data_IF_469633121519
#
_entry.id   IF_469633121519
#
_cell.length_a   1.000
_cell.length_b   1.000
_cell.length_c   1.000
_cell.angle_alpha   90.00
_cell.angle_beta   90.00
_cell.angle_gamma   90.00
#
_symmetry.space_group_name_H-M   'P 1'
#
loop_
_entity.id
_entity.type
_entity.pdbx_description
1 polymer ?
#
# COMPACT_ATOMS: atom_id res chain seq x y z
N UNK A 1 -8.07 13.88 -54.13
CA UNK A 1 -7.14 14.79 -54.42
C UNK A 1 -7.67 16.44 -54.19
N UNK A 2 -7.43 16.93 -53.18
CA UNK A 2 -6.57 17.22 -51.92
C UNK A 2 -7.19 18.42 -51.33
N UNK A 3 -7.22 18.93 -49.84
CA UNK A 3 -5.48 18.55 -49.25
C UNK A 3 -6.35 18.87 -47.80
N UNK A 4 -6.00 17.78 -46.45
CA UNK A 4 -6.61 18.28 -45.84
C UNK A 4 -5.13 18.19 -45.06
N UNK A 5 -3.85 18.87 -45.41
CA UNK A 5 -2.37 19.43 -45.38
C UNK A 5 -1.95 20.91 -45.00
N UNK A 6 -2.60 21.73 -45.34
CA UNK A 6 -2.14 22.87 -45.29
C UNK A 6 -2.38 23.61 -43.97
N UNK A 7 -2.81 23.43 -43.06
CA UNK A 7 -3.09 23.94 -41.59
C UNK A 7 -2.69 23.26 -40.33
N UNK A 8 -2.10 21.73 -40.17
CA UNK A 8 -1.79 20.73 -39.85
C UNK A 8 -0.12 21.19 -39.51
N UNK A 9 0.41 22.41 -38.74
CA UNK A 9 1.75 23.03 -38.09
C UNK A 9 2.26 21.86 -37.33
N UNK A 10 3.14 21.27 -37.75
CA UNK A 10 3.83 20.09 -36.97
C UNK A 10 4.57 21.14 -35.93
N UNK A 11 4.11 21.12 -34.46
CA UNK A 11 3.94 21.85 -33.71
C UNK A 11 5.69 21.18 -32.72
N UNK A 12 6.18 20.08 -33.08
CA UNK A 12 7.61 19.17 -32.93
C UNK A 12 7.28 17.99 -33.19
N UNK A 13 8.42 17.42 -33.32
CA UNK A 13 8.87 15.97 -33.30
C UNK A 13 9.24 15.60 -31.93
N UNK A 14 8.82 14.58 -31.33
CA UNK A 14 9.71 14.03 -30.13
C UNK A 14 10.22 12.41 -30.83
N UNK A 15 11.98 13.22 -30.93
CA UNK A 15 12.49 12.31 -31.44
C UNK A 15 13.44 11.83 -30.13
N UNK A 16 13.25 10.20 -30.14
CA UNK A 16 14.26 9.78 -29.25
C UNK A 16 15.04 9.14 -29.70
N UNK A 17 16.44 9.49 -29.91
CA UNK A 17 17.30 9.19 -30.85
C UNK A 17 17.93 7.83 -30.90
N UNK A 18 17.86 7.06 -29.60
CA UNK A 18 18.12 5.26 -29.56
C UNK A 18 16.95 4.95 -28.87
N UNK A 19 16.89 3.14 -28.98
CA UNK A 19 16.11 2.51 -27.85
C UNK A 19 17.19 2.89 -26.24
N UNK A 20 16.79 3.99 -25.83
CA UNK A 20 17.64 3.98 -24.46
C UNK A 20 16.92 2.69 -23.67
N UNK A 21 17.44 1.43 -22.98
CA UNK A 21 17.03 0.82 -22.18
C UNK A 21 17.50 1.82 -20.83
N UNK A 22 16.41 2.78 -20.22
CA UNK A 22 15.80 3.19 -19.52
C UNK A 22 16.46 1.88 -17.63
N UNK A 23 15.47 0.92 -17.87
CA UNK A 23 16.15 0.23 -16.92
C UNK A 23 16.09 -1.50 -17.41
N UNK A 24 17.06 -2.28 -17.14
CA UNK A 24 16.70 -4.11 -17.44
C UNK A 24 16.21 -4.46 -16.27
N UNK A 25 14.71 -5.20 -16.85
CA UNK A 25 13.98 -5.49 -15.45
C UNK A 25 13.78 -7.22 -15.77
N UNK A 26 13.76 -8.25 -14.91
CA UNK A 26 13.06 -9.37 -14.84
C UNK A 26 11.57 -9.44 -15.19
N UNK A 27 11.26 -10.53 -16.14
CA UNK A 27 10.14 -11.08 -16.55
C UNK A 27 9.23 -11.99 -15.15
N UNK A 28 8.39 -10.73 -15.30
CA UNK A 28 7.27 -11.42 -13.85
C UNK A 28 5.91 -11.31 -14.06
N UNK A 29 5.52 -12.45 -13.49
CA UNK A 29 4.21 -13.12 -13.40
C UNK A 29 3.68 -13.49 -14.94
N UNK A 30 4.17 -14.04 -15.55
CA UNK A 30 3.96 -14.79 -17.09
C UNK A 30 2.50 -14.97 -16.91
N UNK A 31 2.18 -14.62 -17.74
CA UNK A 31 0.88 -14.85 -18.20
C UNK A 31 0.57 -16.53 -18.95
N UNK A 32 -0.65 -16.96 -17.92
CA UNK A 32 -1.10 -18.44 -18.17
C UNK A 32 -2.05 -18.57 -19.37
N UNK A 33 -2.20 -17.62 -20.29
CA UNK A 33 -3.55 -17.90 -21.41
C UNK A 33 -3.58 -16.64 -22.28
N UNK A 34 -3.86 -16.70 -23.16
CA UNK A 34 -3.56 -15.70 -24.56
C UNK A 34 -4.73 -15.14 -23.87
N UNK A 35 -4.67 -13.42 -23.80
CA UNK A 35 -5.54 -12.39 -23.75
C UNK A 35 -6.08 -12.05 -25.55
N UNK A 36 -7.57 -12.34 -25.56
CA UNK A 36 -7.84 -11.80 -26.77
C UNK A 36 -7.88 -10.65 -26.82
N UNK A 37 -7.52 -9.94 -27.96
CA UNK A 37 -7.15 -8.06 -28.41
C UNK A 37 -8.76 -8.02 -29.15
N UNK A 38 -9.70 -6.81 -28.36
CA UNK A 38 -10.51 -6.64 -28.68
C UNK A 38 -10.45 -5.14 -29.65
N UNK A 39 -10.22 -5.31 -31.20
CA UNK A 39 -10.22 -4.03 -31.56
C UNK A 39 -11.33 -3.60 -31.83
N UNK A 40 -11.79 -2.61 -31.63
CA UNK A 40 -13.24 -1.64 -31.63
C UNK A 40 -12.80 -1.56 -33.06
N UNK A 41 -14.03 -1.94 -34.18
CA UNK A 41 -14.78 -1.51 -35.25
C UNK A 41 -14.00 -0.20 -35.76
N UNK A 42 -13.21 -0.15 -36.95
CA UNK A 42 -12.22 1.02 -37.41
C UNK A 42 -13.19 2.19 -37.45
N UNK A 43 -14.97 2.26 -37.46
CA UNK A 43 -15.34 3.18 -37.90
C UNK A 43 -16.00 3.56 -36.50
N UNK A 44 -15.89 2.48 -35.38
CA UNK A 44 -16.17 2.91 -34.03
C UNK A 44 -14.77 4.04 -32.82
N UNK A 45 -13.58 3.35 -33.87
CA UNK A 45 -12.36 4.31 -33.37
C UNK A 45 -12.33 5.84 -33.75
N UNK A 46 -12.56 5.44 -35.52
CA UNK A 46 -12.93 6.96 -35.99
C UNK A 46 -14.04 8.07 -35.35
N UNK A 47 -15.30 7.92 -34.87
CA UNK A 47 -16.05 8.66 -34.51
C UNK A 47 -15.94 8.56 -33.36
N UNK A 48 -15.36 7.83 -31.61
CA UNK A 48 -14.82 7.94 -30.56
C UNK A 48 -13.77 8.97 -30.77
N UNK A 49 -12.56 9.07 -31.66
CA UNK A 49 -11.32 9.79 -31.66
C UNK A 49 -11.98 11.56 -31.91
N UNK A 50 -12.93 11.37 -33.13
CA UNK A 50 -13.47 12.43 -33.72
C UNK A 50 -14.50 12.77 -31.98
N UNK A 51 -15.16 12.53 -31.74
CA UNK A 51 -16.07 12.83 -30.31
C UNK A 51 -14.79 13.57 -29.67
N UNK A 52 -13.48 12.67 -28.97
CA UNK A 52 -13.09 13.15 -28.28
C UNK A 52 -12.39 14.78 -28.49
N UNK A 53 -11.60 14.85 -30.10
CA UNK A 53 -11.48 15.84 -30.85
C UNK A 53 -12.05 17.06 -30.38
N UNK A 54 -13.19 16.81 -30.74
CA UNK A 54 -14.35 17.59 -30.58
C UNK A 54 -14.87 18.35 -28.82
N UNK A 55 -14.75 17.24 -27.95
CA UNK A 55 -14.53 17.61 -26.46
C UNK A 55 -13.49 18.40 -26.01
N UNK A 56 -12.23 17.89 -26.70
CA UNK A 56 -10.78 18.59 -26.33
C UNK A 56 -10.86 20.38 -26.88
N UNK A 57 -11.11 20.32 -28.36
CA UNK A 57 -11.59 21.76 -28.70
C UNK A 57 -12.63 22.64 -28.09
N UNK A 58 -13.46 22.20 -27.60
CA UNK A 58 -14.89 22.48 -26.28
C UNK A 58 -13.84 23.08 -24.96
N UNK A 59 -13.19 22.16 -24.59
CA UNK A 59 -12.53 22.38 -23.48
C UNK A 59 -11.15 23.41 -23.53
N UNK A 60 -10.57 23.83 -24.88
CA UNK A 60 -9.58 24.69 -24.91
C UNK A 60 -10.50 25.86 -25.27
N UNK A 61 -11.53 26.51 -25.88
CA UNK A 61 -12.24 27.27 -25.78
C UNK A 61 -12.66 27.91 -24.41
N UNK A 62 -12.77 26.76 -23.07
CA UNK A 62 -13.21 26.77 -21.98
C UNK A 62 -12.11 27.20 -21.42
N UNK A 63 -10.88 27.03 -21.29
CA UNK A 63 -10.12 26.78 -20.96
C UNK A 63 -9.53 28.42 -21.34
N UNK A 64 -9.52 28.83 -22.77
CA UNK A 64 -9.18 30.60 -23.04
C UNK A 64 -10.03 31.47 -22.39
N UNK A 65 -11.21 31.09 -21.71
CA UNK A 65 -11.82 31.69 -21.03
C UNK A 65 -12.12 32.13 -19.74
N UNK A 66 -10.91 32.02 -19.08
CA UNK A 66 -10.56 32.35 -17.76
C UNK A 66 -11.33 31.48 -16.62
N UNK A 67 -11.82 30.66 -17.42
CA UNK A 67 -12.45 29.26 -15.75
C UNK A 67 -12.12 28.08 -15.34
N UNK A 68 -10.96 27.71 -15.93
CA UNK A 68 -10.02 26.80 -15.34
C UNK A 68 -8.86 27.32 -15.18
N UNK A 69 -8.36 26.83 -14.05
CA UNK A 69 -6.72 26.94 -13.41
C UNK A 69 -5.85 26.37 -14.62
N UNK A 70 -5.30 26.75 -15.14
CA UNK A 70 -4.11 26.73 -16.22
C UNK A 70 -2.66 26.19 -15.71
N UNK A 71 -2.73 25.14 -16.00
CA UNK A 71 -1.34 24.67 -16.14
C UNK A 71 -0.46 25.44 -17.56
N UNK A 72 0.08 26.55 -17.78
CA UNK A 72 0.55 27.42 -18.09
C UNK A 72 2.06 26.47 -18.74
N UNK A 73 2.43 25.83 -19.79
CA UNK A 73 3.60 25.50 -20.42
C UNK A 73 3.83 27.30 -20.83
N UNK A 74 4.32 27.99 -20.54
CA UNK A 74 4.57 29.55 -20.81
C UNK A 74 5.34 29.57 -21.87
N UNK A 75 5.30 29.14 -23.08
CA UNK A 75 6.39 30.29 -24.14
C UNK A 75 6.44 31.63 -24.05
N UNK A 76 7.93 31.80 -23.37
CA UNK A 76 8.05 33.53 -23.84
C UNK A 76 7.69 33.89 -24.61
N UNK A 77 6.66 34.76 -25.06
CA UNK A 77 6.54 35.40 -26.54
C UNK A 77 7.13 36.99 -26.31
N UNK A 78 8.27 37.07 -27.05
CA UNK A 78 9.27 38.13 -27.42
C UNK A 78 8.71 38.00 -28.70
N UNK A 79 7.35 39.10 -29.00
CA UNK A 79 6.87 39.84 -30.23
C UNK A 79 7.77 40.19 -31.55
N UNK A 80 8.06 39.03 -32.40
CA UNK A 80 8.36 40.03 -33.85
C UNK A 80 7.55 39.33 -35.40
N UNK A 81 6.96 40.07 -36.16
CA UNK A 81 6.00 39.51 -37.23
C UNK A 81 7.45 39.27 -37.93
N UNK A 82 7.44 37.35 -38.56
CA UNK A 82 8.37 37.27 -39.42
C UNK A 82 9.01 35.94 -38.57
N UNK A 83 8.58 35.13 -38.16
CA UNK A 83 9.60 34.26 -37.32
C UNK A 83 8.88 33.03 -37.87
N UNK A 84 10.33 32.11 -38.36
CA UNK A 84 9.93 31.00 -38.71
C UNK A 84 10.00 30.04 -37.55
N UNK A 85 9.37 28.75 -37.11
CA UNK A 85 9.37 28.17 -35.97
C UNK A 85 10.84 27.50 -35.77
N UNK A 86 11.75 28.00 -34.80
CA UNK A 86 12.74 27.22 -34.53
C UNK A 86 12.41 25.91 -34.48
N UNK A 87 12.27 24.99 -34.61
CA UNK A 87 12.58 23.24 -34.19
C UNK A 87 13.28 23.62 -32.97
N UNK A 88 13.19 23.99 -32.40
CA UNK A 88 14.38 23.59 -30.63
C UNK A 88 14.50 21.64 -30.79
N UNK A 89 15.60 21.31 -31.05
CA UNK A 89 15.84 20.00 -31.05
C UNK A 89 15.76 19.68 -29.20
N UNK A 90 14.70 19.11 -28.67
CA UNK A 90 14.81 19.00 -26.95
C UNK A 90 14.76 17.47 -27.14
N UNK A 91 16.42 17.19 -26.78
CA UNK A 91 16.37 16.15 -26.77
C UNK A 91 16.22 15.49 -25.08
N UNK A 92 15.33 14.83 -24.76
CA UNK A 92 14.61 14.30 -23.74
C UNK A 92 15.61 13.21 -23.34
N UNK A 93 16.70 13.65 -22.61
CA UNK A 93 17.56 12.58 -22.47
C UNK A 93 17.32 12.27 -20.62
N UNK A 94 16.30 10.91 -20.33
CA UNK A 94 15.70 10.46 -19.41
C UNK A 94 17.14 11.06 -18.22
N UNK A 95 17.05 11.65 -16.72
CA UNK A 95 17.90 11.96 -15.48
C UNK A 95 17.80 10.60 -15.07
N UNK A 96 18.65 10.10 -14.43
CA UNK A 96 18.89 9.10 -13.77
C UNK A 96 17.83 9.13 -12.45
N UNK A 97 16.77 7.99 -12.15
CA UNK A 97 16.06 8.69 -10.79
C UNK A 97 16.69 8.62 -9.79
N UNK A 98 16.58 9.78 -8.95
CA UNK A 98 17.65 9.48 -7.86
C UNK A 98 16.86 8.51 -6.92
N UNK A 99 17.92 7.44 -6.51
CA UNK A 99 17.86 6.27 -5.72
C UNK A 99 17.95 6.87 -4.49
N UNK A 100 16.63 6.96 -3.65
CA UNK A 100 16.97 6.85 -2.66
C UNK A 100 18.37 6.21 -1.52
N UNK A 101 19.37 7.13 -1.10
CA UNK A 101 20.42 6.52 -0.56
C UNK A 101 20.23 5.93 0.36
N UNK A 102 20.06 4.30 0.21
CA UNK A 102 19.53 4.18 1.45
C UNK A 102 20.75 3.38 2.07
N UNK A 103 21.43 3.79 3.42
CA UNK A 103 22.79 3.40 4.17
C UNK A 103 22.02 2.73 5.50
N UNK A 104 22.46 1.80 5.49
CA UNK A 104 22.12 0.77 6.43
C UNK A 104 22.65 1.27 8.16
N UNK A 105 21.62 1.70 8.71
CA UNK A 105 22.23 2.22 10.65
C UNK A 105 22.09 1.12 11.43
N UNK A 106 22.11 1.81 12.70
CA UNK A 106 22.75 0.69 13.85
C UNK A 106 21.18 -0.29 13.84
N UNK A 107 20.27 0.11 13.80
CA UNK A 107 18.84 -0.65 13.80
C UNK A 107 19.11 -1.67 12.48
N UNK A 108 19.22 -1.36 11.65
CA UNK A 108 19.43 -2.35 10.37
C UNK A 108 20.49 -3.63 10.85
N UNK A 109 22.01 -3.12 11.52
CA UNK A 109 22.67 -3.99 12.05
C UNK A 109 22.32 -4.79 13.10
N UNK A 110 21.32 -4.29 14.33
CA UNK A 110 20.86 -4.86 15.43
C UNK A 110 19.99 -6.13 15.23
N UNK A 111 18.94 -5.72 13.82
CA UNK A 111 17.84 -6.40 13.85
C UNK A 111 18.66 -7.61 12.88
N UNK A 112 19.48 -7.45 12.19
CA UNK A 112 20.28 -8.39 11.15
C UNK A 112 20.61 -9.33 12.20
N UNK A 113 21.75 -9.06 12.99
CA UNK A 113 22.40 -9.60 14.28
C UNK A 113 21.51 -10.32 15.33
N UNK A 114 20.14 -9.87 15.34
CA UNK A 114 19.09 -10.76 16.54
C UNK A 114 18.63 -11.83 15.31
N UNK A 115 18.64 -11.55 14.33
CA UNK A 115 17.81 -12.64 12.76
C UNK A 115 18.85 -13.79 13.09
N UNK A 116 20.26 -13.02 12.87
CA UNK A 116 21.24 -14.14 12.69
C UNK A 116 21.47 -14.89 13.99
N UNK A 117 21.77 -14.44 14.85
CA UNK A 117 22.17 -14.94 16.20
C UNK A 117 20.52 -15.89 17.10
N UNK A 118 19.47 -15.81 16.48
CA UNK A 118 18.55 -16.94 16.54
C UNK A 118 18.54 -17.96 15.70
N UNK A 119 17.87 -19.19 16.91
CA UNK A 119 17.49 -20.50 15.79
C UNK A 119 15.78 -20.14 14.86
N UNK A 120 15.96 -21.00 14.32
CA UNK A 120 14.29 -20.40 13.08
C UNK A 120 13.54 -20.71 13.98
N UNK A 121 13.74 -22.06 14.79
CA UNK A 121 12.16 -22.22 15.58
C UNK A 121 11.66 -20.94 16.53
N UNK A 122 12.81 -20.72 16.99
CA UNK A 122 12.49 -19.35 17.80
C UNK A 122 12.12 -18.10 17.33
N UNK A 123 12.72 -17.71 15.63
CA UNK A 123 11.99 -17.04 14.83
C UNK A 123 10.79 -17.31 14.06
N UNK A 124 10.25 -17.99 13.97
CA UNK A 124 8.80 -18.33 13.10
C UNK A 124 7.70 -18.11 13.87
N UNK A 125 7.94 -17.53 15.39
CA UNK A 125 6.55 -16.73 15.86
C UNK A 125 6.57 -15.36 15.73
N UNK A 126 7.39 -14.87 14.96
CA UNK A 126 7.61 -13.48 14.58
C UNK A 126 6.94 -13.27 13.48
N UNK A 127 6.46 -14.40 12.60
CA UNK A 127 6.16 -14.67 11.27
C UNK A 127 4.51 -14.04 10.78
N UNK A 128 3.92 -14.52 12.19
CA UNK A 128 2.62 -13.84 12.51
C UNK A 128 1.93 -13.53 13.28
N UNK A 129 0.95 -13.19 12.93
CA UNK A 129 0.31 -11.81 13.62
C UNK A 129 0.19 -12.60 15.15
N UNK A 130 -0.60 -11.87 15.70
CA UNK A 130 -1.55 -12.12 17.29
C UNK A 130 -2.57 -11.42 17.19
N UNK A 131 -3.67 -11.99 17.75
CA UNK A 131 -5.72 -11.79 18.09
C UNK A 131 -5.74 -12.15 19.14
N UNK A 132 -6.66 -11.78 19.69
CA UNK A 132 -7.81 -12.01 20.38
C UNK A 132 -7.92 -13.68 20.01
N UNK A 133 -7.94 -14.39 20.56
CA UNK A 133 -8.70 -15.86 20.39
C UNK A 133 -10.59 -16.44 20.35
N UNK A 134 -11.02 -14.90 20.26
CA UNK A 134 -12.52 -14.74 20.83
C UNK A 134 -13.17 -13.76 19.27
N UNK A 135 -12.20 -13.57 18.34
CA UNK A 135 -12.69 -12.41 17.31
C UNK A 135 -12.41 -13.20 15.85
N UNK A 136 -13.54 -13.31 15.90
CA UNK A 136 -13.63 -13.67 14.40
C UNK A 136 -14.19 -12.28 13.13
N UNK A 137 -14.45 -11.13 13.97
CA UNK A 137 -14.55 -9.90 13.61
C UNK A 137 -13.36 -9.15 12.88
N UNK A 138 -13.02 -9.05 11.58
CA UNK A 138 -12.17 -8.45 10.53
C UNK A 138 -11.93 -6.87 10.98
N UNK A 139 -10.63 -6.55 12.12
CA UNK A 139 -10.33 -5.63 12.05
C UNK A 139 -10.60 -4.94 13.47
N UNK A 140 -11.12 -5.78 14.34
CA UNK A 140 -11.38 -5.28 15.59
C UNK A 140 -10.71 -6.70 17.14
N UNK A 141 -9.47 -6.93 16.25
CA UNK A 141 -8.68 -7.96 16.69
C UNK A 141 -7.43 -8.17 17.63
N UNK A 142 -6.90 -6.83 17.78
CA UNK A 142 -5.70 -6.51 18.83
C UNK A 142 -6.27 -6.34 20.28
N UNK A 143 -4.95 -7.00 21.03
CA UNK A 143 -5.39 -7.23 22.48
C UNK A 143 -5.28 -5.37 23.48
N UNK A 144 -4.27 -4.86 23.11
CA UNK A 144 -3.73 -3.79 23.88
C UNK A 144 -4.44 -2.47 23.34
N UNK A 145 -4.85 -2.15 22.28
CA UNK A 145 -5.60 -1.35 21.41
C UNK A 145 -6.88 -1.80 21.40
N UNK A 146 -8.45 -1.91 22.28
CA UNK A 146 -9.38 -1.97 21.55
C UNK A 146 -9.69 -1.41 20.57
N UNK A 147 -10.62 -2.54 19.79
CA UNK A 147 -10.89 -2.08 18.54
C UNK A 147 -9.96 -2.42 17.06
N UNK A 148 -8.66 -1.78 17.19
CA UNK A 148 -7.76 -1.93 16.23
C UNK A 148 -6.93 -3.32 15.50
N UNK A 149 -6.74 -3.14 14.45
CA UNK A 149 -6.82 -4.99 13.40
C UNK A 149 -6.02 -6.21 14.08
N UNK A 150 -4.99 -5.90 14.81
CA UNK A 150 -4.35 -7.06 15.11
C UNK A 150 -3.30 -6.34 15.84
N UNK A 151 -1.97 -7.12 15.79
CA UNK A 151 -0.83 -7.40 16.75
C UNK A 151 0.71 -8.37 16.04
N UNK A 152 1.96 -7.46 15.96
CA UNK A 152 2.73 -8.71 15.83
C UNK A 152 2.77 -9.26 16.59
N UNK A 153 3.65 -10.46 17.03
CA UNK A 153 4.26 -11.72 17.81
C UNK A 153 4.82 -10.48 19.19
N UNK A 154 4.46 -11.33 20.51
CA UNK A 154 5.49 -10.72 21.25
C UNK A 154 6.55 -11.68 21.80
N UNK A 155 6.99 -12.79 21.03
CA UNK A 155 7.60 -14.04 21.05
C UNK A 155 9.01 -13.48 21.95
N UNK A 156 9.84 -12.17 21.25
CA UNK A 156 10.96 -11.68 21.38
C UNK A 156 10.85 -10.51 22.73
N UNK A 157 9.40 -10.52 23.42
CA UNK A 157 9.45 -9.38 24.66
C UNK A 157 10.15 -10.36 25.75
N UNK A 158 9.81 -11.30 26.44
CA UNK A 158 10.65 -11.47 27.60
C UNK A 158 12.31 -11.58 27.52
N UNK A 159 12.83 -12.23 25.96
CA UNK A 159 14.21 -12.91 25.77
C UNK A 159 14.72 -11.57 25.31
N UNK A 160 14.00 -10.35 24.65
CA UNK A 160 14.98 -9.30 24.22
C UNK A 160 14.47 -7.94 24.42
N UNK A 161 13.44 -8.17 25.17
CA UNK A 161 12.47 -6.95 25.53
C UNK A 161 12.33 -5.92 23.93
N UNK A 162 11.76 -7.02 23.40
CA UNK A 162 10.66 -6.92 21.93
C UNK A 162 9.77 -6.62 21.81
N UNK A 163 8.81 -5.63 21.81
CA UNK A 163 7.40 -5.79 21.92
C UNK A 163 6.81 -5.80 20.93
N UNK A 164 5.44 -6.66 20.63
CA UNK A 164 4.65 -6.81 19.94
C UNK A 164 3.60 -5.09 19.89
N UNK A 165 3.49 -4.56 18.72
CA UNK A 165 3.38 -3.84 17.86
C UNK A 165 1.75 -4.05 17.77
N UNK A 166 1.11 -2.89 17.64
CA UNK A 166 -0.30 -2.66 17.21
C UNK A 166 -0.52 -1.93 15.97
N UNK A 167 -1.35 -2.41 15.01
CA UNK A 167 -1.87 -1.92 13.51
C UNK A 167 -3.33 -1.65 13.68
N UNK A 168 -4.00 -0.68 13.30
CA UNK A 168 -5.67 -0.53 13.22
C UNK A 168 -5.50 -0.03 11.35
N UNK A 169 -6.99 -0.22 10.91
CA UNK A 169 -7.91 0.52 9.99
C UNK A 169 -7.70 1.40 10.07
N UNK A 170 -8.19 2.80 9.46
CA UNK A 170 -8.47 2.27 7.78
C UNK A 170 -8.64 3.79 7.24
N UNK A 171 -8.09 3.14 5.71
CA UNK A 171 -7.54 4.52 5.11
C UNK A 171 -8.49 6.22 5.11
N UNK A 172 -9.70 6.21 6.21
CA UNK A 172 -10.21 7.26 6.72
C UNK A 172 -10.73 7.79 7.98
N UNK A 173 -9.25 6.98 8.93
CA UNK A 173 -9.02 7.45 9.91
C UNK A 173 -8.81 6.63 10.49
N UNK A 174 -8.54 6.08 11.82
CA UNK A 174 -8.02 5.52 12.90
C UNK A 174 -9.54 4.59 12.64
N UNK A 175 -9.61 3.23 12.52
CA UNK A 175 -10.24 2.53 13.14
C UNK A 175 -10.47 1.94 14.47
N UNK A 176 -11.21 2.58 15.58
CA UNK A 176 -11.24 1.69 16.78
C UNK A 176 -12.40 1.62 17.57
N UNK A 177 -12.43 1.06 18.80
CA UNK A 177 -13.70 0.75 19.36
C UNK A 177 -14.02 2.37 19.92
N UNK A 178 -15.33 2.87 19.78
CA UNK A 178 -15.62 4.42 20.43
C UNK A 178 -15.70 4.34 21.85
N UNK A 179 -15.76 3.40 22.05
CA UNK A 179 -16.00 2.90 23.81
C UNK A 179 -15.35 1.40 24.10
N UNK A 180 -14.71 1.54 25.51
CA UNK A 180 -14.22 0.24 25.98
C UNK A 180 -14.86 0.58 27.92
N UNK A 181 -14.49 -0.61 28.53
CA UNK A 181 -14.89 -0.96 29.94
C UNK A 181 -13.60 -1.41 30.49
N UNK A 182 -13.17 -0.98 31.34
CA UNK A 182 -12.03 -1.22 32.06
C UNK A 182 -12.43 -1.79 33.68
N UNK A 183 -12.18 -2.88 34.16
CA UNK A 183 -12.36 -3.40 35.44
C UNK A 183 -11.73 -2.27 36.28
N UNK A 184 -12.67 -1.53 37.27
CA UNK A 184 -11.74 -0.77 38.16
C UNK A 184 -10.64 -0.83 38.85
N UNK A 185 -10.61 -2.33 39.45
CA UNK A 185 -9.84 -2.98 40.57
C UNK A 185 -8.62 -3.42 39.99
N UNK A 186 -8.84 -4.28 38.71
CA UNK A 186 -7.86 -5.04 38.06
C UNK A 186 -7.06 -4.65 36.81
N UNK A 187 -7.89 -3.18 36.07
CA UNK A 187 -7.56 -2.83 35.03
C UNK A 187 -7.40 -4.02 33.65
N UNK A 188 -8.46 -5.02 33.99
CA UNK A 188 -8.34 -5.78 33.27
C UNK A 188 -9.66 -4.96 31.75
N UNK A 189 -9.84 -4.78 30.56
CA UNK A 189 -10.63 -4.93 29.34
C UNK A 189 -11.97 -5.92 29.57
N UNK A 190 -12.99 -5.51 29.52
CA UNK A 190 -14.01 -6.37 29.00
C UNK A 190 -14.04 -6.94 27.67
N UNK A 191 -14.51 -8.26 27.65
CA UNK A 191 -14.38 -8.71 26.53
C UNK A 191 -15.55 -8.27 26.14
N UNK A 192 -16.19 -7.67 24.87
CA UNK A 192 -16.89 -7.42 23.93
C UNK A 192 -17.34 -8.47 23.05
N UNK A 193 -17.62 -9.43 22.99
CA UNK A 193 -18.03 -10.85 21.77
C UNK A 193 -18.08 -9.98 20.48
N UNK A 194 -18.11 -11.11 19.64
CA UNK A 194 -18.20 -10.04 18.38
C UNK A 194 -18.75 -9.39 17.93
N UNK A 195 -20.40 -9.51 17.78
CA UNK A 195 -21.19 -8.36 17.54
C UNK A 195 -20.66 -7.15 18.35
N UNK A 196 -19.96 -6.61 19.36
CA UNK A 196 -19.82 -5.97 20.26
C UNK A 196 -18.24 -4.81 18.92
N UNK A 197 -17.63 -5.64 18.81
CA UNK A 197 -16.06 -4.87 17.92
C UNK A 197 -17.13 -4.64 17.00
N UNK A 198 -17.90 -5.24 16.48
CA UNK A 198 -18.43 -5.09 14.59
C UNK A 198 -19.56 -3.74 14.60
N UNK A 199 -19.41 -3.06 13.29
CA UNK A 199 -19.69 -1.36 13.53
C UNK A 199 -20.15 -0.83 14.76
N UNK A 200 -19.18 -1.13 15.65
CA UNK A 200 -19.51 0.05 16.97
C UNK A 200 -20.09 -1.22 18.29
N UNK A 201 -20.56 -1.79 17.81
CA UNK A 201 -21.85 -2.77 18.54
C UNK A 201 -23.37 -2.51 17.90
N UNK A 202 -23.56 -2.08 16.73
CA UNK A 202 -24.27 -1.75 16.18
C UNK A 202 -25.47 -2.87 16.34
N UNK A 203 -25.33 -4.10 16.27
CA UNK A 203 -25.79 -5.26 15.95
C UNK A 203 -25.56 -6.07 17.77
N UNK A 204 -24.57 -5.58 18.84
CA UNK A 204 -24.86 -6.39 20.00
C UNK A 204 -25.95 -5.78 20.68
N UNK A 205 -26.50 -6.69 22.05
CA UNK A 205 -27.73 -6.04 22.31
C UNK A 205 -26.65 -5.33 23.67
N UNK A 206 -28.22 -4.52 24.07
CA UNK A 206 -27.60 -3.47 25.34
C UNK A 206 -26.96 -3.98 26.41
N UNK A 207 -25.70 -3.97 26.49
CA UNK A 207 -25.00 -4.78 27.62
C UNK A 207 -25.51 -3.60 28.84
N UNK A 208 -26.13 -4.59 30.03
CA UNK A 208 -25.75 -3.74 31.65
C UNK A 208 -24.16 -3.47 31.60
N UNK A 209 -24.33 -1.99 31.58
CA UNK A 209 -23.01 -1.58 32.15
C UNK A 209 -22.53 -2.09 34.01
N UNK A 210 -22.17 -2.81 34.18
CA UNK A 210 -21.19 -3.17 36.10
C UNK A 210 -21.50 -2.27 36.45
N UNK A 211 -21.01 -2.27 37.74
CA UNK A 211 -20.58 -0.91 38.67
C UNK A 211 -18.80 -1.07 38.64
N UNK A 212 -18.79 -1.92 38.90
CA UNK A 212 -17.61 -2.60 39.04
C UNK A 212 -16.44 -2.06 37.47
N UNK A 213 -17.14 -1.50 36.27
CA UNK A 213 -16.71 -1.77 35.67
C UNK A 213 -16.39 0.23 35.17
N UNK A 214 -15.37 0.57 34.25
CA UNK A 214 -15.70 2.23 34.29
C UNK A 214 -15.38 2.14 32.25
N UNK A 215 -16.47 3.13 32.18
CA UNK A 215 -16.38 3.36 30.42
C UNK A 215 -15.19 4.45 30.58
N UNK A 216 -13.87 3.93 29.10
CA UNK A 216 -13.74 4.83 28.43
C UNK A 216 -13.95 5.29 27.21
N UNK A 217 -14.05 6.34 26.35
CA UNK A 217 -14.13 6.84 25.39
C UNK A 217 -12.92 7.28 24.44
N UNK A 218 -12.84 7.04 22.67
CA UNK A 218 -11.51 6.57 22.20
C UNK A 218 -12.10 7.06 21.03
N UNK A 219 -13.22 8.45 20.53
CA UNK A 219 -12.87 8.89 19.77
C UNK A 219 -11.91 9.38 18.29
N UNK A 220 -11.68 8.69 17.85
CA UNK A 220 -11.09 9.05 16.33
C UNK A 220 -11.56 10.51 14.90
N UNK A 221 -10.68 11.17 14.27
CA UNK A 221 -11.36 11.55 13.44
C UNK A 221 -11.87 10.61 11.62
N UNK A 222 -12.59 10.92 11.82
CA UNK A 222 -13.21 10.77 9.98
C UNK A 222 -12.97 11.42 9.20
N UNK A 223 -11.35 11.07 8.43
CA UNK A 223 -11.60 12.21 7.24
C UNK A 223 -11.82 12.16 6.02
N UNK A 224 -12.22 12.56 5.28
CA UNK A 224 -12.58 12.26 3.46
C UNK A 224 -11.48 11.18 2.79
N UNK A 225 -12.46 10.35 1.96
CA UNK A 225 -12.34 9.01 1.74
C UNK A 225 -11.32 9.38 0.28
N UNK A 226 -10.86 8.03 0.21
CA UNK A 226 -9.52 8.32 -0.74
C UNK A 226 -9.83 9.20 -1.91
N UNK A 227 -10.53 8.72 -2.36
CA UNK A 227 -11.25 9.09 -4.08
C UNK A 227 -11.93 11.05 -3.93
N UNK A 228 -12.24 11.05 -2.93
CA UNK A 228 -12.50 12.87 -2.66
C UNK A 228 -11.21 13.40 -2.20
N UNK A 229 -10.25 13.10 -1.80
CA UNK A 229 -8.86 13.27 -1.43
C UNK A 229 -7.76 13.54 -2.63
N UNK A 230 -7.99 12.68 -3.83
CA UNK A 230 -7.78 12.75 -4.82
C UNK A 230 -7.95 14.03 -5.54
N UNK A 231 -9.29 13.97 -6.05
CA UNK A 231 -9.93 15.30 -6.21
C UNK A 231 -9.34 16.40 -6.10
N UNK A 232 -8.82 16.67 -5.10
CA UNK A 232 -7.81 17.90 -4.66
C UNK A 232 -7.06 18.38 -5.54
N UNK A 233 -5.99 17.33 -5.94
CA UNK A 233 -4.88 17.18 -6.87
C UNK A 233 -3.95 18.12 -5.72
N UNK A 234 -3.63 17.89 -4.41
CA UNK A 234 -3.11 18.71 -3.74
C UNK A 234 -2.39 17.81 -2.74
N UNK A 235 -1.29 17.39 -3.03
CA UNK A 235 -0.39 16.59 -2.10
C UNK A 235 -0.10 17.29 -0.94
N UNK A 236 0.36 18.28 -0.71
CA UNK A 236 0.86 19.40 0.30
C UNK A 236 -0.55 19.11 1.18
N UNK A 237 -1.54 19.25 0.72
CA UNK A 237 -2.93 19.09 2.03
C UNK A 237 -3.12 17.69 2.37
N UNK A 238 -2.61 16.38 1.52
CA UNK A 238 -2.80 14.96 1.94
C UNK A 238 -1.77 14.68 2.74
N UNK A 239 -0.54 15.15 2.69
CA UNK A 239 0.49 15.06 3.82
C UNK A 239 0.00 16.23 4.74
N UNK A 240 -0.82 16.51 4.88
CA UNK A 240 -1.03 17.42 6.30
C UNK A 240 -1.97 16.62 7.07
N UNK A 241 -2.92 15.95 5.89
CA UNK A 241 -3.90 14.91 6.81
C UNK A 241 -3.33 13.58 6.92
N UNK A 242 -2.38 13.02 6.49
CA UNK A 242 -1.33 11.84 6.97
C UNK A 242 -0.78 12.36 8.26
N UNK A 243 -0.58 13.46 8.53
CA UNK A 243 0.17 14.54 9.88
C UNK A 243 -0.89 13.67 11.03
N UNK A 244 -2.17 14.86 10.70
CA UNK A 244 -3.10 14.37 11.54
C UNK A 244 -3.49 12.96 11.75
N UNK A 245 -3.41 12.02 10.80
CA UNK A 245 -3.42 10.46 11.47
C UNK A 245 -2.40 9.88 12.29
N UNK A 246 -1.17 10.44 12.39
CA UNK A 246 -0.19 10.63 12.94
C UNK A 246 -0.05 10.74 14.23
N UNK A 247 -0.52 11.90 14.51
CA UNK A 247 -0.79 12.49 15.76
C UNK A 247 -1.92 11.38 16.99
N UNK A 248 -2.95 11.19 16.10
CA UNK A 248 -4.04 10.21 16.56
C UNK A 248 -3.36 8.58 16.59
N UNK A 249 -2.68 8.33 16.36
CA UNK A 249 -1.57 6.55 15.97
C UNK A 249 -0.93 7.07 17.24
N UNK A 250 0.03 8.34 17.17
CA UNK A 250 0.87 8.42 18.45
C UNK A 250 0.28 8.80 19.76
N UNK A 251 -0.95 9.28 20.28
CA UNK A 251 -1.71 9.03 20.93
C UNK A 251 -2.87 7.68 21.88
N UNK A 252 -3.26 6.86 20.44
CA UNK A 252 -3.70 5.45 20.57
C UNK A 252 -2.81 4.36 20.62
N UNK A 253 -1.54 5.00 20.29
CA UNK A 253 -0.50 3.80 20.58
C UNK A 253 -0.31 2.31 19.67
N UNK A 254 -0.95 3.10 18.45
CA UNK A 254 -0.95 2.76 16.87
C UNK A 254 0.06 2.60 16.30
N UNK A 255 1.10 1.66 15.59
CA UNK A 255 2.50 1.89 15.43
C UNK A 255 2.36 1.73 13.78
N UNK A 256 1.46 1.05 12.99
CA UNK A 256 0.98 0.86 11.59
C UNK A 256 -0.15 0.96 11.40
N UNK A 257 -0.19 1.56 10.40
CA UNK A 257 -1.73 2.16 10.01
C UNK A 257 -1.89 2.00 8.73
N UNK A 258 -3.17 0.87 8.23
CA UNK A 258 -3.66 -0.21 7.33
C UNK A 258 -3.66 0.61 6.39
N UNK A 259 -3.20 1.53 5.64
CA UNK A 259 -3.77 2.44 4.91
C UNK A 259 -2.63 3.38 4.14
N UNK A 260 -2.80 3.82 3.08
CA UNK A 260 -3.48 3.81 2.02
C UNK A 260 -3.53 2.98 1.69
N UNK A 261 -5.31 3.44 1.03
CA UNK A 261 -5.77 1.58 -0.07
C UNK A 261 -5.59 2.60 -1.27
N UNK A 262 -4.81 1.68 -2.26
CA UNK A 262 -4.42 2.52 -3.64
C UNK A 262 -4.40 1.60 -4.91
N UNK A 263 -5.38 0.70 -4.86
CA UNK A 263 -6.10 -0.13 -5.94
C UNK A 263 -6.38 1.09 -7.04
N UNK A 264 -6.04 0.78 -8.56
CA UNK A 264 -6.64 1.47 -9.44
C UNK A 264 -8.02 1.15 -9.53
N UNK A 265 -8.77 2.01 -10.05
CA UNK A 265 -10.07 2.05 -10.48
C UNK A 265 -10.13 1.79 -11.70
N UNK A 266 -10.07 0.34 -12.07
CA UNK A 266 -10.46 -0.73 -12.92
C UNK A 266 -11.52 -0.28 -13.45
N UNK A 267 -12.73 -0.06 -12.82
CA UNK A 267 -14.18 -0.13 -13.00
C UNK A 267 -14.91 -0.04 -12.16
N UNK A 268 -15.90 1.12 -12.32
CA UNK A 268 -16.53 2.01 -11.56
C UNK A 268 -17.57 1.20 -10.38
N UNK A 269 -17.86 0.18 -10.99
CA UNK A 269 -18.41 -0.59 -10.18
C UNK A 269 -17.55 -1.64 -9.17
N UNK A 270 -16.07 -1.18 -8.73
CA UNK A 270 -15.63 -1.46 -7.64
C UNK A 270 -15.83 -1.35 -6.39
N UNK A 271 -16.61 -1.93 -5.38
CA UNK A 271 -17.15 -1.91 -3.63
C UNK A 271 -16.24 -0.94 -3.33
N UNK A 272 -14.92 -1.13 -3.37
CA UNK A 272 -13.93 -0.20 -2.81
C UNK A 272 -12.88 1.11 -3.26
N UNK A 273 -13.36 1.18 -4.71
CA UNK A 273 -13.46 3.15 -5.08
C UNK A 273 -13.06 3.86 -4.18
N UNK A 274 -14.39 3.74 -3.38
CA UNK A 274 -14.43 5.19 -2.17
C UNK A 274 -13.02 5.31 -1.39
N UNK A 275 -12.41 4.81 -0.79
CA UNK A 275 -10.78 4.43 -0.56
C UNK A 275 -9.65 4.77 -1.06
N UNK A 276 -10.17 4.15 -2.42
CA UNK A 276 -8.45 4.64 -3.67
C UNK A 276 -8.89 5.66 -4.29
N UNK A 277 -7.42 6.17 -4.74
CA UNK A 277 -7.24 7.41 -5.41
C UNK A 277 -8.15 7.31 -6.66
N UNK A 278 -7.51 6.85 -7.69
CA UNK A 278 -7.61 7.07 -8.88
C UNK A 278 -7.18 5.97 -10.26
N UNK A 279 -8.14 5.76 -11.42
CA UNK A 279 -8.17 5.29 -12.61
C UNK A 279 -6.41 5.16 -12.55
N UNK A 280 -5.73 6.82 -12.77
CA UNK A 280 -4.52 7.19 -13.26
C UNK A 280 -3.51 6.47 -12.03
N UNK A 281 -2.62 5.59 -12.32
CA UNK A 281 -1.20 5.33 -11.45
C UNK A 281 -0.40 6.68 -11.04
N UNK A 282 -0.01 7.62 -11.77
CA UNK A 282 0.58 8.39 -11.22
C UNK A 282 -0.06 9.20 -10.17
N UNK A 283 -1.37 9.75 -10.54
CA UNK A 283 -2.64 10.39 -9.24
C UNK A 283 -2.48 9.44 -8.03
N UNK A 284 -2.95 8.30 -8.34
CA UNK A 284 -2.26 7.37 -6.95
C UNK A 284 -1.53 7.32 -6.27
N UNK A 285 0.01 7.03 -7.02
CA UNK A 285 0.68 7.20 -6.43
C UNK A 285 1.58 8.31 -5.94
N UNK A 286 1.13 9.49 -6.59
CA UNK A 286 1.62 10.93 -5.82
C UNK A 286 0.81 10.53 -4.37
N UNK A 287 -0.57 10.84 -4.83
CA UNK A 287 -1.50 10.81 -3.46
C UNK A 287 -0.82 9.72 -2.11
N UNK A 288 -0.72 8.43 -2.69
CA UNK A 288 -0.49 7.56 -1.62
C UNK A 288 1.04 7.81 -1.18
N UNK A 289 2.22 8.68 -1.81
CA UNK A 289 3.41 9.04 -1.43
C UNK A 289 3.29 9.93 -0.43
N UNK A 290 2.42 11.20 -0.55
CA UNK A 290 2.68 11.89 0.16
C UNK A 290 1.84 12.15 1.48
N UNK A 291 0.83 11.13 1.57
CA UNK A 291 0.28 10.52 2.62
C UNK A 291 0.80 9.50 3.13
N UNK A 292 1.68 8.85 2.81
CA UNK A 292 2.67 8.09 3.72
C UNK A 292 4.14 9.02 4.12
N UNK A 293 4.28 10.10 3.50
CA UNK A 293 4.92 11.07 3.92
C UNK A 293 4.51 11.64 4.97
N UNK A 294 3.34 12.37 5.23
CA UNK A 294 2.63 12.71 6.01
C UNK A 294 2.63 12.14 7.45
N UNK A 295 2.31 11.01 7.36
CA UNK A 295 2.60 9.91 8.49
C UNK A 295 3.53 9.88 9.29
N UNK A 296 4.62 9.25 8.29
CA UNK A 296 6.06 9.05 9.02
C UNK A 296 6.89 10.24 8.91
N UNK A 297 6.02 11.08 8.66
CA UNK A 297 7.01 12.91 9.52
C UNK A 297 6.89 12.46 11.06
N UNK A 298 6.25 11.84 11.61
CA UNK A 298 5.99 11.66 13.21
C UNK A 298 7.00 10.52 13.63
N UNK A 299 7.60 10.84 14.49
CA UNK A 299 8.50 9.46 15.03
C UNK A 299 7.40 7.93 15.29
N UNK A 300 8.01 7.11 15.12
CA UNK A 300 7.97 5.64 15.33
C UNK A 300 6.28 5.24 14.89
N UNK A 301 5.72 6.21 13.73
CA UNK A 301 4.15 5.50 13.15
C UNK A 301 4.53 5.41 11.84
N UNK A 302 3.95 4.08 11.01
CA UNK A 302 3.72 4.22 9.43
C UNK A 302 2.20 3.68 9.02
N UNK A 303 2.80 3.85 7.62
CA UNK A 303 1.84 3.63 6.84
C UNK A 303 1.98 1.86 6.25
N UNK A 304 1.23 1.17 6.11
CA UNK A 304 0.44 -0.01 4.98
C UNK A 304 -0.11 0.28 3.78
N UNK A 305 0.48 0.64 2.75
CA UNK A 305 0.81 0.67 1.47
C UNK A 305 -0.66 -0.73 1.12
N UNK A 306 -1.80 -0.43 0.69
CA UNK A 306 -2.52 -2.30 -0.10
C UNK A 306 -3.15 -1.70 -0.87
N UNK A 307 -4.02 -2.48 -1.65
CA UNK A 307 -3.37 -4.06 -1.65
C UNK A 307 -2.98 -3.99 -2.78
N UNK A 308 -1.59 -4.92 -2.29
CA UNK A 308 -0.24 -5.13 -3.33
C UNK A 308 -0.66 -6.45 -4.22
N UNK A 309 -1.25 -6.81 -5.46
CA UNK A 309 -1.87 -5.69 -6.40
C UNK A 309 -2.80 -6.10 -6.89
N UNK A 310 -3.73 -5.66 -7.53
CA UNK A 310 -4.71 -6.06 -8.97
C UNK A 310 -6.07 -6.55 -8.28
N UNK A 311 -6.25 -6.30 -6.95
CA UNK A 311 -7.19 -6.10 -5.96
C UNK A 311 -8.47 -4.74 -6.40
N UNK A 312 -8.95 -5.34 -7.99
CA UNK A 312 -9.98 -3.81 -8.25
C UNK A 312 -11.19 -4.60 -8.69
N UNK A 313 -12.01 -5.36 -7.86
CA UNK A 313 -13.50 -6.37 -7.47
C UNK A 313 -13.24 -7.21 -6.50
N UNK A 314 -14.31 -6.42 -5.79
CA UNK A 314 -14.72 -6.97 -4.39
C UNK A 314 -15.31 -8.62 -4.60
N UNK A 315 -16.23 -8.97 -5.28
CA UNK A 315 -16.91 -10.23 -5.80
C UNK A 315 -15.76 -10.94 -5.70
N UNK A 316 -15.44 -12.19 -5.32
CA UNK A 316 -15.22 -13.12 -4.89
C UNK A 316 -13.41 -12.84 -4.88
N UNK A 317 -13.35 -12.07 -4.46
CA UNK A 317 -11.67 -11.20 -4.02
C UNK A 317 -10.89 -12.10 -3.59
N UNK A 318 -11.08 -13.05 -2.83
CA UNK A 318 -10.11 -14.34 -2.83
C UNK A 318 -9.79 -15.61 -3.88
N UNK A 319 -11.16 -16.19 -4.59
CA UNK A 319 -11.20 -16.94 -5.69
C UNK A 319 -10.73 -16.36 -7.11
N UNK A 320 -10.82 -14.77 -7.26
CA UNK A 320 -10.26 -14.61 -8.18
C UNK A 320 -9.08 -13.94 -9.07
N UNK A 321 -8.83 -14.50 -10.45
CA UNK A 321 -7.99 -14.37 -10.75
C UNK A 321 -7.38 -13.15 -11.91
N UNK A 322 -6.57 -12.10 -11.90
CA UNK A 322 -6.18 -11.46 -12.08
C UNK A 322 -5.46 -11.80 -14.05
N UNK A 323 -6.24 -12.18 -14.60
CA UNK A 323 -5.25 -11.92 -15.84
C UNK A 323 -4.80 -10.92 -16.36
N UNK A 324 -3.20 -10.86 -16.45
CA UNK A 324 -3.12 -9.34 -17.38
C UNK A 324 -1.55 -8.94 -17.90
N UNK A 325 -1.42 -8.75 -18.87
CA UNK A 325 -0.15 -8.86 -19.86
C UNK A 325 0.79 -8.06 -18.73
N UNK A 326 2.10 -8.78 -18.61
CA UNK A 326 3.50 -7.84 -17.63
C UNK A 326 3.40 -6.42 -18.18
N UNK A 327 2.83 -5.81 -19.37
CA UNK A 327 2.54 -4.74 -19.49
C UNK A 327 1.62 -3.54 -19.04
N UNK A 328 0.70 -4.31 -18.89
CA UNK A 328 0.18 -3.37 -18.12
C UNK A 328 -0.11 -3.40 -16.28
N UNK A 329 0.35 -4.71 -15.94
CA UNK A 329 0.48 -4.99 -14.60
C UNK A 329 1.53 -3.95 -14.39
N UNK A 330 2.67 -4.04 -14.91
CA UNK A 330 3.70 -2.92 -14.69
C UNK A 330 3.35 -1.17 -15.22
N UNK A 331 2.71 -1.05 -15.94
CA UNK A 331 2.53 0.40 -16.56
C UNK A 331 1.33 1.01 -15.48
N UNK A 332 0.48 0.45 -15.06
CA UNK A 332 -0.64 0.62 -14.22
C UNK A 332 -1.11 0.06 -13.09
N UNK A 333 -0.76 -1.21 -12.84
CA UNK A 333 -1.57 -2.33 -11.63
C UNK A 333 -0.61 -2.27 -10.68
N UNK A 334 0.81 -1.71 -11.02
CA UNK A 334 2.08 -1.71 -10.01
C UNK A 334 2.56 -0.12 -9.85
N UNK A 335 2.53 0.33 -10.81
CA UNK A 335 2.81 1.74 -11.41
C UNK A 335 2.68 3.15 -10.10
N UNK A 336 1.78 2.79 -9.76
CA UNK A 336 1.17 3.93 -8.27
C UNK A 336 2.15 3.27 -6.88
N UNK A 337 1.94 2.22 -6.91
CA UNK A 337 3.32 1.00 -5.63
C UNK A 337 4.48 1.31 -5.54
N UNK A 338 4.86 1.59 -6.97
CA UNK A 338 6.36 1.61 -7.44
C UNK A 338 7.02 3.22 -7.03
N UNK A 339 6.10 4.12 -7.54
CA UNK A 339 5.83 5.63 -7.08
C UNK A 339 5.60 5.60 -5.59
N UNK A 340 5.20 5.26 -4.67
CA UNK A 340 5.06 5.34 -3.65
C UNK A 340 6.16 4.48 -2.46
N UNK A 341 6.93 3.72 -3.17
CA UNK A 341 8.30 2.83 -2.86
C UNK A 341 9.03 3.94 -3.04
N UNK A 342 9.22 3.82 -4.30
CA UNK A 342 10.50 4.78 -4.77
C UNK A 342 9.98 6.58 -3.97
N UNK A 343 9.18 7.49 -3.53
CA UNK A 343 9.08 8.77 -3.26
C UNK A 343 9.20 9.08 -1.87
N UNK A 344 8.42 7.58 -1.24
CA UNK A 344 8.37 7.77 0.72
C UNK A 344 8.65 6.99 1.24
N UNK A 345 9.10 5.38 0.75
CA UNK A 345 9.57 4.30 1.45
C UNK A 345 8.10 4.19 2.39
N UNK A 346 7.18 3.58 2.29
CA UNK A 346 6.51 3.15 3.49
C UNK A 346 6.69 2.03 4.60
N UNK A 347 6.63 1.93 5.47
CA UNK A 347 6.93 1.22 6.53
C UNK A 347 6.70 -0.22 6.12
N UNK A 348 5.07 -0.39 5.94
CA UNK A 348 4.42 -1.29 5.54
C UNK A 348 4.27 -1.48 4.04
N UNK A 349 3.77 -2.90 3.58
CA UNK A 349 2.95 -3.09 1.98
C UNK A 349 1.83 -4.05 2.56
N UNK A 350 1.12 -4.32 2.41
CA UNK A 350 -0.13 -5.46 2.43
C UNK A 350 -0.20 -6.01 0.99
N UNK A 351 0.05 -7.50 0.80
CA UNK A 351 -0.18 -8.06 -0.08
C UNK A 351 -1.75 -8.22 -0.67
N UNK A 352 -2.34 -8.13 -1.27
CA UNK A 352 -4.22 -8.75 -2.03
C UNK A 352 -4.12 -10.03 -2.02
N UNK A 353 -5.85 -10.09 -1.72
CA UNK A 353 -6.32 -11.45 -1.17
C UNK A 353 -6.35 -12.11 -2.71
N UNK A 354 -6.45 -11.95 -3.97
CA UNK A 354 -6.56 -12.63 -5.40
C UNK A 354 -5.20 -13.06 -5.84
N UNK A 355 -5.61 -13.69 -7.17
CA UNK A 355 -4.42 -14.54 -7.68
C UNK A 355 -3.97 -13.33 -8.33
N UNK A 356 -2.80 -13.24 -9.39
CA UNK A 356 -2.74 -12.72 -10.03
C UNK A 356 -1.74 -13.53 -11.37
N UNK A 357 -2.38 -13.49 -12.49
CA UNK A 357 -1.93 -14.73 -13.36
C UNK A 357 -1.76 -16.24 -12.67
N UNK A 358 -2.58 -16.47 -12.14
CA UNK A 358 -2.81 -17.84 -11.09
C UNK A 358 -2.22 -18.02 -10.05
N UNK A 359 -1.79 -17.38 -9.28
CA UNK A 359 -0.26 -16.71 -8.20
C UNK A 359 -1.30 -15.61 -7.06
N UNK A 360 -1.72 -16.66 -6.04
CA UNK A 360 -2.03 -15.58 -4.57
C UNK A 360 -0.92 -14.53 -4.28
N UNK A 361 -1.78 -13.07 -4.54
CA UNK A 361 -0.41 -12.56 -4.45
C UNK A 361 0.42 -12.44 -2.90
N UNK A 362 -0.27 -13.05 -2.01
CA UNK A 362 0.82 -13.27 -0.99
C UNK A 362 1.88 -14.32 -1.09
N UNK A 363 1.43 -15.45 -2.09
CA UNK A 363 2.78 -16.55 -2.30
C UNK A 363 3.34 -15.77 -3.72
N UNK A 364 3.28 -14.43 -4.51
CA UNK A 364 4.14 -14.72 -5.33
C UNK A 364 5.01 -13.58 -5.27
N UNK A 365 6.17 -14.72 -5.76
CA UNK A 365 7.38 -14.33 -5.58
C UNK A 365 8.22 -13.21 -6.46
N UNK A 366 7.34 -13.03 -7.72
CA UNK A 366 7.74 -11.81 -8.65
C UNK A 366 7.13 -10.94 -8.18
N UNK A 367 6.05 -10.59 -7.01
CA UNK A 367 5.94 -9.56 -6.60
C UNK A 367 6.59 -9.32 -5.41
N UNK A 368 6.09 -10.08 -4.41
CA UNK A 368 7.02 -9.74 -3.38
C UNK A 368 8.38 -9.21 -2.95
N UNK A 369 9.31 -10.42 -3.69
CA UNK A 369 10.91 -10.48 -4.24
C UNK A 369 11.66 -9.48 -5.46
N UNK A 370 10.76 -10.02 -6.37
CA UNK A 370 11.53 -9.52 -7.38
C UNK A 370 11.45 -7.89 -7.75
N UNK A 371 9.78 -7.72 -7.74
CA UNK A 371 9.48 -6.31 -7.70
C UNK A 371 9.47 -5.31 -6.81
N UNK A 372 9.33 -5.23 -5.78
CA UNK A 372 9.12 -4.67 -4.39
C UNK A 372 10.97 -4.88 -3.46
N UNK A 373 11.35 -6.00 -4.19
CA UNK A 373 13.00 -5.78 -3.37
C UNK A 373 13.99 -5.88 -4.12
N UNK A 374 13.41 -6.21 -5.31
CA UNK A 374 15.09 -6.22 -6.03
C UNK A 374 14.92 -4.62 -7.28
N UNK A 375 13.49 -4.51 -7.64
CA UNK A 375 13.50 -3.68 -8.41
C UNK A 375 13.08 -2.17 -7.89
N UNK A 376 12.42 -2.26 -7.02
CA UNK A 376 12.38 -1.09 -6.43
C UNK A 376 12.85 -0.69 -5.25
N UNK A 377 13.57 -1.36 -4.86
CA UNK A 377 14.69 -1.47 -3.33
C UNK A 377 13.53 -1.15 -1.88
N UNK A 378 12.27 -1.19 -2.23
CA UNK A 378 11.75 -1.70 -0.65
C UNK A 378 12.36 -2.23 0.62
N UNK A 379 12.38 -1.27 1.31
CA UNK A 379 12.85 -1.72 2.93
C UNK A 379 12.22 -1.79 3.80
N UNK A 380 10.82 -1.48 3.64
CA UNK A 380 10.43 -2.46 4.65
C UNK A 380 9.41 -3.51 4.74
N UNK A 381 8.31 -3.80 5.70
CA UNK A 381 7.56 -5.02 5.81
C UNK A 381 6.86 -5.59 4.80
N UNK A 382 6.87 -6.23 4.09
CA UNK A 382 5.27 -7.15 3.31
C UNK A 382 4.52 -8.28 4.22
N UNK A 383 3.00 -7.42 4.29
CA UNK A 383 2.07 -8.53 5.27
C UNK A 383 1.24 -9.13 4.32
N UNK A 384 0.77 -10.22 4.57
CA UNK A 384 -0.51 -10.53 3.95
C UNK A 384 -1.97 -9.97 4.47
N UNK A 385 -2.97 -9.60 3.57
CA UNK A 385 -4.11 -9.33 3.69
C UNK A 385 -4.80 -10.19 4.96
N UNK A 386 -5.60 -10.16 5.75
CA UNK A 386 -6.01 -10.61 6.67
C UNK A 386 -6.65 -11.79 6.55
N UNK A 387 -6.80 -13.33 6.86
CA UNK A 387 -6.91 -14.66 6.40
C UNK A 387 -6.48 -15.03 5.40
N UNK A 388 -6.21 -14.36 4.75
CA UNK A 388 -5.56 -15.32 3.53
C UNK A 388 -5.22 -16.64 3.32
N UNK A 389 -4.28 -16.86 4.14
CA UNK A 389 -3.75 -18.28 4.56
C UNK A 389 -4.96 -19.41 5.15
N UNK A 390 -5.98 -18.76 5.19
CA UNK A 390 -7.18 -20.21 5.50
C UNK A 390 -7.54 -20.69 4.22
N UNK A 391 -8.13 -21.81 4.61
CA UNK A 391 -9.14 -22.32 3.35
C UNK A 391 -9.36 -21.78 2.86
N UNK A 392 -10.23 -21.11 2.74
CA UNK A 392 -10.80 -20.26 1.99
C UNK A 392 -10.54 -18.89 1.30
N UNK A 393 -8.56 -18.72 1.81
CA UNK A 393 -8.07 -18.04 0.96
C UNK A 393 -7.49 -17.84 0.28
N UNK A 394 -6.80 -19.05 0.26
CA UNK A 394 -5.90 -20.09 -0.57
C UNK A 394 -4.65 -19.90 -0.54
N UNK A 395 -4.24 -18.81 0.25
CA UNK A 395 -2.46 -18.36 -0.14
C UNK A 395 -1.98 -19.98 1.13
N UNK A 396 -0.90 -20.32 0.96
CA UNK A 396 0.02 -21.20 2.04
C UNK A 396 0.85 -20.90 2.42
N UNK A 397 0.68 -20.95 4.00
CA UNK A 397 1.76 -20.03 4.73
C UNK A 397 3.40 -20.05 4.69
N UNK A 398 4.02 -21.42 4.47
CA UNK A 398 5.25 -21.22 4.00
C UNK A 398 5.92 -20.61 2.44
N UNK A 399 4.94 -20.54 1.57
CA UNK A 399 5.28 -20.13 0.36
C UNK A 399 5.24 -18.25 0.66
N UNK A 400 4.25 -17.90 1.81
CA UNK A 400 4.38 -16.01 1.79
C UNK A 400 5.39 -16.27 2.06
N UNK A 401 5.98 -17.03 2.95
CA UNK A 401 7.49 -16.61 3.67
C UNK A 401 8.54 -16.40 2.87
N UNK A 402 8.49 -18.05 1.85
CA UNK A 402 9.49 -18.25 0.82
C UNK A 402 9.22 -16.87 -0.57
N UNK A 403 8.04 -16.30 -0.70
CA UNK A 403 7.99 -15.36 -1.81
C UNK A 403 8.26 -13.84 -1.48
N UNK A 404 9.14 -14.07 0.55
CA UNK A 404 9.14 -12.40 0.64
C UNK A 404 7.69 -11.66 1.04
N UNK A 405 6.89 -12.74 1.57
CA UNK A 405 5.74 -11.94 2.37
C UNK A 405 6.29 -12.42 3.69
N UNK A 406 6.84 -11.26 4.72
CA UNK A 406 7.22 -11.57 5.76
C UNK A 406 6.45 -11.44 7.25
N UNK A 407 5.26 -11.05 7.07
CA UNK A 407 4.35 -11.76 8.21
C UNK A 407 2.79 -12.02 7.73
N UNK A 408 2.26 -12.97 8.26
CA UNK A 408 1.07 -13.14 8.00
C UNK A 408 0.09 -13.15 8.93
N UNK A 409 -1.07 -12.33 8.82
CA UNK A 409 -2.00 -11.39 9.30
C UNK A 409 -3.39 -12.26 9.01
N UNK A 410 -4.26 -12.33 10.39
CA UNK A 410 -3.96 -11.79 11.98
C UNK A 410 -2.53 -12.67 12.49
N UNK A 411 -2.79 -14.36 11.71
CA UNK A 411 -2.04 -15.21 12.43
C UNK A 411 -2.40 -16.36 13.02
N UNK A 412 -2.26 -17.39 12.87
CA UNK A 412 -3.46 -18.01 13.60
C UNK A 412 -1.97 -19.55 14.00
N UNK A 413 -2.20 -20.66 14.82
CA UNK A 413 -1.06 -21.18 15.38
C UNK A 413 -0.87 -22.25 14.13
N UNK A 414 -2.08 -22.62 12.95
CA UNK A 414 -1.68 -23.74 12.12
C UNK A 414 -1.24 -22.83 10.86
N UNK A 415 -0.39 -21.63 10.90
CA UNK A 415 0.26 -21.39 10.31
C UNK A 415 1.12 -21.33 10.51
N UNK A 416 2.01 -21.04 11.92
CA UNK A 416 3.24 -21.73 12.37
C UNK A 416 3.30 -22.94 12.07
N UNK A 417 2.25 -23.79 12.28
CA UNK A 417 2.89 -25.42 12.24
C UNK A 417 3.14 -25.49 10.87
N UNK A 418 2.48 -24.54 9.86
CA UNK A 418 2.53 -25.44 8.62
C UNK A 418 4.36 -24.59 8.12
N UNK A 419 4.22 -23.45 8.60
CA UNK A 419 5.94 -23.24 8.44
C UNK A 419 6.71 -23.66 8.69
N UNK A 420 6.48 -24.42 10.54
CA UNK A 420 7.42 -25.03 10.88
C UNK A 420 7.94 -26.79 10.09
N UNK A 421 6.56 -27.72 9.57
CA UNK A 421 6.50 -28.57 9.06
C UNK A 421 7.63 -28.19 7.86
N UNK A 422 7.45 -26.84 7.07
CA UNK A 422 7.78 -26.83 5.85
C UNK A 422 9.24 -26.72 6.03
N UNK A 423 9.70 -25.88 6.68
CA UNK A 423 11.43 -26.11 7.57
C UNK A 423 11.78 -27.35 7.60
N UNK A 424 11.07 -28.08 8.32
CA UNK A 424 11.91 -29.48 8.67
C UNK A 424 12.03 -30.14 7.67
N UNK A 425 10.98 -30.24 6.84
CA UNK A 425 10.62 -30.36 5.60
C UNK A 425 11.28 -30.25 4.57
N UNK A 426 12.40 -28.92 4.31
CA UNK A 426 13.25 -28.53 3.73
C UNK A 426 12.76 -27.80 2.71
N UNK A 427 11.55 -27.43 2.64
CA UNK A 427 10.54 -27.41 1.57
C UNK A 427 10.83 -25.59 1.59
N UNK A 428 11.43 -25.30 3.59
CA UNK A 428 11.88 -23.61 3.53
C UNK A 428 13.17 -23.46 4.04
N UNK A 429 13.96 -22.71 3.43
CA UNK A 429 15.01 -22.40 3.74
C UNK A 429 14.87 -21.28 5.30
N UNK A 430 16.45 -21.98 6.00
CA UNK A 430 16.11 -21.21 7.01
C UNK A 430 16.30 -19.61 6.99
N UNK A 431 17.34 -19.28 5.60
CA UNK A 431 17.75 -17.86 5.29
C UNK A 431 16.32 -16.90 4.70
N UNK A 432 15.24 -17.95 4.42
CA UNK A 432 13.88 -17.25 4.50
C UNK A 432 13.50 -16.66 5.16
N UNK A 433 13.21 -17.51 6.58
CA UNK A 433 12.76 -17.16 8.05
C UNK A 433 13.32 -15.83 8.54
N UNK A 434 14.74 -16.58 8.33
CA UNK A 434 15.74 -15.30 9.29
C UNK A 434 15.58 -13.82 8.42
N UNK A 435 15.34 -13.55 7.47
CA UNK A 435 15.13 -12.73 6.37
C UNK A 435 13.45 -12.25 7.04
N UNK A 436 13.03 -12.96 6.58
CA UNK A 436 11.63 -12.41 7.66
C UNK A 436 11.14 -11.67 8.70
N UNK A 437 11.97 -12.38 9.80
CA UNK A 437 12.20 -12.27 10.84
C UNK A 437 12.74 -11.24 10.90
N UNK A 438 14.26 -11.25 10.20
CA UNK A 438 14.80 -9.55 9.90
C UNK A 438 14.07 -7.92 9.77
N UNK A 439 13.48 -8.21 8.89
CA UNK A 439 12.10 -7.24 8.55
C UNK A 439 11.69 -7.25 9.50
N UNK A 440 10.54 -8.18 10.28
CA UNK A 440 9.63 -7.70 11.24
C UNK A 440 10.47 -6.82 12.16
N UNK A 441 11.38 -7.28 13.07
CA UNK A 441 11.97 -6.91 14.13
C UNK A 441 12.44 -5.55 14.13
N UNK A 442 12.79 -5.43 12.18
CA UNK A 442 13.75 -3.85 12.43
C UNK A 442 12.67 -2.78 11.77
N UNK A 443 11.10 -3.03 11.67
CA UNK A 443 10.02 -2.34 11.85
C UNK A 443 9.70 -2.18 12.80
N UNK A 444 9.76 -2.79 13.69
CA UNK A 444 9.30 -3.33 15.51
C UNK A 444 10.44 -2.15 15.71
N UNK A 445 11.53 -2.17 15.73
CA UNK A 445 12.74 -1.09 16.27
C UNK A 445 12.85 0.06 16.05
N UNK A 446 11.77 0.55 14.71
CA UNK A 446 11.19 1.73 14.30
C UNK A 446 10.35 2.23 15.23
N UNK A 447 9.20 1.28 15.33
CA UNK A 447 8.19 2.17 15.51
C UNK A 447 7.74 2.85 17.47
N UNK A 448 6.86 2.94 17.29
CA UNK A 448 6.41 4.24 18.86
C UNK A 448 6.36 3.18 19.77
N UNK A 449 6.58 1.64 19.95
CA UNK A 449 7.04 0.78 20.60
C UNK A 449 8.11 1.78 21.77
N UNK A 450 8.78 2.13 21.23
CA UNK A 450 10.12 2.85 21.86
C UNK A 450 9.84 4.42 21.97
N UNK A 451 10.44 4.90 23.10
CA UNK A 451 10.72 6.39 23.21
C UNK A 451 11.37 6.87 22.64
N UNK A 452 12.60 6.26 21.90
CA UNK A 452 13.42 7.62 20.97
C UNK A 452 13.14 6.82 19.82
N UNK A 453 12.03 6.62 19.36
CA UNK A 453 11.49 6.45 17.95
C UNK A 453 12.04 7.57 16.97
N UNK A 454 12.46 7.60 16.02
CA UNK A 454 12.44 8.78 15.05
C UNK A 454 11.56 8.39 13.97
N UNK A 455 11.62 9.58 13.42
CA UNK A 455 10.60 9.86 11.70
C UNK A 455 11.76 8.84 10.93
N UNK A 456 10.67 7.47 10.58
CA UNK A 456 11.15 6.93 9.27
C UNK A 456 11.16 7.33 8.08
N UNK A 457 10.80 8.37 7.38
CA UNK A 457 10.02 9.64 6.16
C UNK A 457 12.09 10.01 6.52
N UNK A 458 12.72 10.35 7.61
CA UNK A 458 13.83 11.34 7.82
C UNK A 458 15.01 10.55 7.20
N UNK A 459 15.30 9.73 7.15
CA UNK A 459 15.91 8.30 7.32
C UNK A 459 16.16 8.15 5.87
N UNK A 460 15.19 8.79 5.01
CA UNK A 460 15.31 9.11 3.01
C UNK A 460 15.81 10.15 2.44
N UNK A 461 15.99 10.94 3.48
CA UNK A 461 16.26 12.21 3.33
C UNK A 461 17.74 12.51 3.30
N UNK A 462 18.53 11.97 2.13
CA UNK A 462 20.07 12.22 2.04
C UNK A 462 21.08 13.50 2.40
#
# INVERSE_FOLDING_TARGET
TSSLDEHLMLAGVLRVEQDVVLETVEHICPLREELPKFVLPEEVLRRKTAAWQEHWELMKRASRSGKLGQIQLVYTENQAPGFEPILTETIFTPGAEPAFCYQMDELDHMANAIAEGLREEDLIPLLAGRILDCTEAIGASALKVPGAAGETSEALKEMLHIPGITMADGPAGLRLLKSYEVHRETGELRSIGNLGGFENGFFAAENEHPEEYQTYYQYTTAFPVGVCLAQTFNTDLVKQIGRGVAMEMETYHISWWLAPGMNIHRNPLCGRNFEYFSEDPLVSGKMAAAMTEGVQSMPGVGTTIKHFACNNQEDNRMGTDAVVSERALREIYLRGFEIAVKESQPMCMMTSYNKINGVHSANNKDLCTEVARREWNFKGLIMTDWTTTLEYGGSIPYLCTAAGNDLIMPGFQSDLDNIRQAFQEGRLQGQEIRKAAEHVINMVLRSNGYEDSKSYYKRFLG
#
